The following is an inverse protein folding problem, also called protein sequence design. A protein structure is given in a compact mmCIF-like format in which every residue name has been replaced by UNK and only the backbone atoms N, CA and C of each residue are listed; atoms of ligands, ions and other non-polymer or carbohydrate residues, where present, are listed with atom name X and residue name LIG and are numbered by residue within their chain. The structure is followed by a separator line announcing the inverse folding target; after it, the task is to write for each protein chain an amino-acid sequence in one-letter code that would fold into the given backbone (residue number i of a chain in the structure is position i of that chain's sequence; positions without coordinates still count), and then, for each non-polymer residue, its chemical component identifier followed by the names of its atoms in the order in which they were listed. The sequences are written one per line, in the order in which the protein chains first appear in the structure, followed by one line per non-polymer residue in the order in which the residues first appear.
data_IF_262653667555
#
_entry.id   IF_262653667555
#
_cell.length_a   1.000
_cell.length_b   1.000
_cell.length_c   1.000
_cell.angle_alpha   90.00
_cell.angle_beta   90.00
_cell.angle_gamma   90.00
#
_symmetry.space_group_name_H-M   'P 1'
#
loop_
_entity.id
_entity.type
_entity.pdbx_description
1 polymer ?
#
# COMPACT_ATOMS: atom_id res chain seq x y z
N UNK A 1 -4.58 15.20 -6.99
CA UNK A 1 -4.66 14.17 -6.26
C UNK A 1 -5.30 12.73 -6.92
N UNK A 2 -4.52 11.59 -6.94
CA UNK A 2 -4.90 10.44 -7.55
C UNK A 2 -5.32 9.48 -7.32
N UNK A 3 -7.03 9.10 -7.38
CA UNK A 3 -7.46 7.92 -6.27
C UNK A 3 -7.60 6.99 -7.00
N UNK A 4 -7.77 5.69 -6.31
CA UNK A 4 -7.94 4.63 -6.92
C UNK A 4 -9.64 4.46 -7.09
N UNK A 5 -10.42 4.24 -8.71
CA UNK A 5 -11.79 4.06 -8.55
C UNK A 5 -12.23 2.89 -8.21
N UNK A 6 -12.51 2.67 -6.99
CA UNK A 6 -13.11 1.80 -6.08
C UNK A 6 -14.94 1.68 -6.27
N UNK A 7 -15.06 0.54 -6.72
CA UNK A 7 -17.10 0.03 -6.85
C UNK A 7 -17.22 -0.82 -5.79
N UNK A 8 -18.37 -0.55 -4.71
CA UNK A 8 -18.59 -1.62 -4.05
C UNK A 8 -20.14 -2.10 -4.65
N UNK A 9 -19.64 -3.40 -4.78
CA UNK A 9 -21.53 -3.88 -5.57
C UNK A 9 -21.85 -4.93 -4.56
N UNK A 10 -22.58 -4.86 -4.26
CA UNK A 10 -23.17 -6.59 -3.65
C UNK A 10 -24.52 -7.16 -4.30
N UNK A 11 -23.97 -8.67 -4.19
CA UNK A 11 -24.57 -9.17 -5.90
C UNK A 11 -25.33 -9.88 -4.85
N UNK A 12 -26.66 -9.53 -4.24
CA UNK A 12 -28.06 -10.17 -4.30
C UNK A 12 -28.57 -10.53 -5.29
N UNK A 13 -30.17 -10.90 -4.90
CA UNK A 13 -31.06 -11.24 -6.17
C UNK A 13 -30.75 -10.26 -6.90
N UNK A 14 -30.66 -8.85 -6.85
CA UNK A 14 -30.35 -8.18 -7.68
C UNK A 14 -28.72 -7.39 -7.78
N UNK A 15 -28.40 -7.53 -8.45
CA UNK A 15 -26.83 -6.84 -8.03
C UNK A 15 -27.39 -5.25 -7.84
N UNK A 16 -26.61 -4.76 -6.92
CA UNK A 16 -26.70 -3.16 -6.46
C UNK A 16 -25.39 -2.25 -6.49
N UNK A 17 -25.15 -1.45 -7.07
CA UNK A 17 -24.06 -0.16 -6.77
C UNK A 17 -24.35 0.17 -5.27
N UNK A 18 -23.32 -0.23 -4.37
CA UNK A 18 -23.56 0.19 -3.23
C UNK A 18 -22.40 1.41 -2.78
N UNK A 19 -21.02 1.40 -3.49
CA UNK A 19 -20.39 2.92 -3.98
C UNK A 19 -20.01 2.70 -5.26
N UNK A 20 -19.87 3.92 -5.60
CA UNK A 20 -18.78 3.98 -7.17
C UNK A 20 -18.00 5.16 -6.41
N UNK A 21 -17.03 5.02 -6.16
CA UNK A 21 -16.02 6.30 -5.64
C UNK A 21 -14.74 6.15 -6.56
N UNK A 22 -14.58 7.60 -6.68
CA UNK A 22 -13.82 8.68 -7.59
C UNK A 22 -12.12 9.00 -6.79
N UNK A 23 -13.13 9.14 -5.51
CA UNK A 23 -12.16 10.35 -4.51
C UNK A 23 -12.57 9.19 -3.24
N UNK A 24 -11.57 9.65 -2.40
CA UNK A 24 -11.60 9.11 -0.73
C UNK A 24 -12.97 9.86 -0.29
N UNK A 25 -13.95 8.83 0.55
CA UNK A 25 -15.19 9.29 0.87
C UNK A 25 -15.36 8.61 2.66
N UNK A 26 -15.87 10.00 3.49
CA UNK A 26 -15.89 8.91 4.77
C UNK A 26 -17.37 8.38 4.88
N UNK A 27 -17.93 8.94 3.35
CA UNK A 27 -19.55 8.28 3.58
C UNK A 27 -19.43 6.84 3.49
N UNK A 28 -17.96 6.62 2.87
CA UNK A 28 -17.70 5.10 2.39
C UNK A 28 -18.00 4.30 4.07
N UNK A 29 -17.82 4.62 5.09
CA UNK A 29 -18.00 3.47 5.60
C UNK A 29 -19.12 3.49 6.09
N UNK A 30 -20.15 4.60 6.20
CA UNK A 30 -21.79 4.42 6.32
C UNK A 30 -22.08 3.89 5.00
N UNK A 31 -21.89 4.14 4.02
CA UNK A 31 -22.45 3.11 2.98
C UNK A 31 -22.57 1.63 3.17
N UNK A 32 -21.12 0.75 3.60
CA UNK A 32 -20.93 -0.20 3.70
C UNK A 32 -21.92 -0.48 4.96
N UNK A 33 -22.00 0.16 6.30
CA UNK A 33 -22.50 -0.47 7.58
C UNK A 33 -24.46 -0.68 6.89
N UNK A 34 -24.62 0.01 6.33
CA UNK A 34 -26.11 0.65 6.14
C UNK A 34 -26.00 -0.43 4.89
N UNK A 35 -25.28 -1.41 4.26
CA UNK A 35 -25.74 -2.42 3.34
C UNK A 35 -25.95 -3.37 4.01
N UNK A 36 -27.24 -3.56 3.88
CA UNK A 36 -27.67 -5.12 4.37
C UNK A 36 -27.35 -5.96 3.67
N UNK A 37 -26.26 -6.66 4.21
CA UNK A 37 -25.63 -7.99 3.68
C UNK A 37 -26.96 -9.03 3.60
N UNK A 38 -27.76 -9.11 2.65
CA UNK A 38 -28.86 -9.60 2.88
C UNK A 38 -28.25 -11.51 2.91
N UNK A 39 -28.93 -12.19 3.65
CA UNK A 39 -28.87 -13.36 4.06
C UNK A 39 -29.27 -13.97 2.54
N UNK A 40 -29.56 -13.52 1.33
CA UNK A 40 -30.13 -13.68 -0.37
C UNK A 40 -29.72 -15.20 -0.27
N UNK A 41 -30.63 -15.98 0.44
CA UNK A 41 -30.29 -17.43 -1.09
C UNK A 41 -30.00 -17.43 -2.15
N UNK A 42 -30.61 -15.85 -3.21
CA UNK A 42 -30.37 -15.79 -4.52
C UNK A 42 -29.15 -14.88 -4.62
N UNK A 43 -28.18 -14.82 -5.24
CA UNK A 43 -26.72 -14.61 -5.07
C UNK A 43 -26.76 -14.65 -6.86
N UNK A 44 -26.37 -13.40 -7.50
CA UNK A 44 -25.81 -13.04 -9.15
C UNK A 44 -24.86 -12.59 -9.52
N UNK A 45 -24.41 -13.42 -9.44
CA UNK A 45 -23.05 -12.77 -10.17
C UNK A 45 -22.27 -12.07 -11.39
N UNK A 46 -23.04 -12.68 -12.14
CA UNK A 46 -23.30 -12.30 -13.58
C UNK A 46 -23.71 -10.60 -13.33
N UNK A 47 -24.80 -10.52 -13.08
CA UNK A 47 -25.82 -8.97 -13.42
C UNK A 47 -24.56 -8.22 -12.16
N UNK A 48 -23.69 -8.27 -11.04
CA UNK A 48 -22.90 -8.01 -10.63
C UNK A 48 -21.69 -7.45 -11.03
N UNK A 49 -21.22 -8.29 -12.18
CA UNK A 49 -19.64 -8.26 -12.58
C UNK A 49 -20.19 -7.48 -13.96
N UNK A 50 -21.46 -7.42 -14.49
CA UNK A 50 -21.76 -6.54 -15.59
C UNK A 50 -22.29 -5.22 -15.32
N UNK A 51 -22.67 -5.04 -13.95
CA UNK A 51 -22.51 -3.42 -12.96
C UNK A 51 -21.38 -3.30 -12.84
N UNK A 52 -20.32 -3.54 -12.47
CA UNK A 52 -19.11 -3.31 -12.77
C UNK A 52 -18.39 -3.40 -14.04
N UNK A 53 -18.44 -3.92 -15.16
CA UNK A 53 -18.34 -3.71 -16.53
C UNK A 53 -19.06 -2.16 -16.87
N UNK A 54 -20.40 -1.95 -16.56
CA UNK A 54 -20.88 -0.82 -17.15
C UNK A 54 -20.02 0.39 -16.19
N UNK A 55 -19.62 0.06 -15.09
CA UNK A 55 -19.04 1.34 -14.17
C UNK A 55 -17.65 1.71 -14.94
N UNK A 56 -16.71 0.70 -15.35
CA UNK A 56 -15.69 1.01 -15.93
C UNK A 56 -15.59 0.77 -17.21
N UNK A 57 -16.65 0.88 -18.36
CA UNK A 57 -16.47 0.78 -19.45
C UNK A 57 -16.92 1.69 -19.78
N UNK A 58 -17.70 3.26 -19.38
CA UNK A 58 -17.66 4.49 -19.78
C UNK A 58 -16.27 5.52 -19.15
N UNK A 59 -15.68 4.52 -18.81
CA UNK A 59 -14.16 5.16 -18.46
C UNK A 59 -13.51 6.14 -18.47
N UNK A 60 -14.31 7.27 -19.49
CA UNK A 60 -13.04 7.68 -19.93
C UNK A 60 -11.85 8.51 -18.91
N UNK A 61 -11.95 8.18 -18.02
CA UNK A 61 -10.92 8.19 -16.90
C UNK A 61 -9.39 7.86 -16.88
N UNK A 62 -8.70 8.35 -16.19
CA UNK A 62 -7.62 8.31 -16.43
C UNK A 62 -6.65 7.22 -16.07
N UNK A 63 -6.05 6.27 -17.44
CA UNK A 63 -5.49 5.00 -17.77
C UNK A 63 -4.82 4.76 -16.39
N UNK A 64 -4.25 5.72 -15.22
CA UNK A 64 -2.97 5.55 -14.57
C UNK A 64 -3.81 5.19 -13.08
N UNK A 65 -4.98 5.29 -13.08
CA UNK A 65 -5.84 4.95 -11.35
C UNK A 65 -5.89 3.42 -11.39
N UNK A 66 -5.24 2.63 -10.28
CA UNK A 66 -6.27 1.09 -9.74
C UNK A 66 -7.79 1.19 -9.72
N UNK A 67 -8.02 0.46 -10.22
CA UNK A 67 -9.33 0.25 -10.53
C UNK A 67 -9.93 -0.79 -9.75
N UNK A 68 -10.82 -0.96 -8.66
CA UNK A 68 -10.92 -2.45 -7.73
C UNK A 68 -12.42 -2.36 -7.94
N UNK A 69 -12.98 -3.32 -7.98
CA UNK A 69 -14.18 -4.10 -7.43
C UNK A 69 -14.38 -4.75 -6.15
N UNK A 70 -15.19 -4.37 -5.45
CA UNK A 70 -15.05 -5.11 -3.74
C UNK A 70 -16.64 -5.84 -4.13
N UNK A 71 -16.53 -7.14 -3.84
CA UNK A 71 -18.27 -7.94 -4.25
C UNK A 71 -18.17 -8.06 -3.24
N UNK A 72 -19.90 -7.92 -2.48
CA UNK A 72 -20.06 -8.90 -1.20
C UNK A 72 -21.14 -9.95 -1.87
N UNK A 73 -20.95 -10.71 -1.41
CA UNK A 73 -21.82 -12.15 -1.55
C UNK A 73 -21.99 -12.90 -0.58
N UNK A 74 -23.37 -13.41 -0.77
CA UNK A 74 -23.49 -14.56 0.38
C UNK A 74 -23.09 -16.02 0.10
N UNK A 75 -22.42 -15.95 -1.01
CA UNK A 75 -21.68 -17.71 -1.10
C UNK A 75 -20.14 -17.50 -1.65
N UNK A 76 -18.84 -18.44 -1.34
CA UNK A 76 -17.73 -17.85 -1.85
C UNK A 76 -18.08 -18.12 -3.85
N UNK A 77 -17.06 -17.33 -4.23
CA UNK A 77 -16.68 -17.04 -5.79
C UNK A 77 -15.39 -17.87 -5.86
N UNK A 78 -15.42 -18.73 -6.73
CA UNK A 78 -14.38 -19.75 -7.21
C UNK A 78 -14.46 -19.42 -8.95
N UNK A 79 -13.62 -18.33 -9.48
CA UNK A 79 -13.04 -18.66 -10.72
C UNK A 79 -11.64 -19.62 -11.13
N UNK A 80 -12.31 -20.33 -11.84
CA UNK A 80 -10.80 -21.62 -12.26
C UNK A 80 -10.24 -20.95 -13.58
N UNK A 81 -9.15 -21.40 -13.59
CA UNK A 81 -8.02 -21.02 -14.70
C UNK A 81 -8.97 -21.74 -15.82
N UNK A 82 -8.92 -20.33 -17.22
CA UNK A 82 -9.80 -21.09 -18.15
C UNK A 82 -8.83 -22.17 -18.80
N UNK A 83 -7.38 -22.41 -18.96
CA UNK A 83 -6.64 -23.32 -19.47
C UNK A 83 -7.14 -24.77 -19.00
N UNK A 84 -7.86 -25.26 -18.12
CA UNK A 84 -8.46 -26.40 -17.67
C UNK A 84 -10.00 -26.57 -17.35
N UNK A 85 -10.66 -25.18 -18.25
CA UNK A 85 -12.32 -25.38 -18.48
C UNK A 85 -13.26 -26.33 -19.23
N UNK A 86 -11.99 -27.18 -20.60
CA UNK A 86 -12.91 -27.37 -21.41
C UNK A 86 -13.44 -28.84 -21.08
N UNK A 87 -12.67 -29.34 -20.04
CA UNK A 87 -13.49 -30.95 -19.46
C UNK A 87 -14.66 -31.28 -18.47
N UNK A 88 -14.70 -30.34 -17.92
CA UNK A 88 -15.75 -30.20 -16.62
C UNK A 88 -17.12 -29.45 -17.50
N UNK A 89 -17.69 -30.48 -18.31
CA UNK A 89 -19.28 -29.80 -18.73
C UNK A 89 -20.13 -30.49 -17.76
N UNK A 90 -19.84 -30.52 -16.19
CA UNK A 90 -21.13 -31.11 -14.99
C UNK A 90 -21.00 -30.17 -13.83
N UNK A 91 -20.34 -28.88 -14.05
CA UNK A 91 -20.87 -27.93 -12.93
C UNK A 91 -21.58 -26.90 -13.32
N UNK A 92 -22.99 -27.12 -12.63
CA UNK A 92 -24.33 -27.07 -11.80
C UNK A 92 -24.66 -25.48 -12.59
N UNK A 93 -23.88 -24.67 -12.48
CA UNK A 93 -23.94 -23.06 -12.34
C UNK A 93 -23.37 -22.32 -13.53
N UNK A 94 -24.21 -22.87 -14.67
CA UNK A 94 -24.15 -21.84 -16.07
C UNK A 94 -23.43 -20.27 -15.68
N UNK A 95 -24.48 -20.10 -14.72
CA UNK A 95 -24.00 -18.47 -14.49
C UNK A 95 -23.01 -17.82 -13.87
N UNK A 96 -22.61 -19.13 -13.12
CA UNK A 96 -20.74 -18.30 -12.79
C UNK A 96 -19.81 -18.53 -13.68
N UNK A 97 -19.89 -19.26 -14.56
CA UNK A 97 -19.12 -19.63 -15.82
C UNK A 97 -19.19 -18.02 -16.69
N UNK A 98 -20.01 -17.69 -17.08
CA UNK A 98 -20.12 -16.52 -17.88
C UNK A 98 -19.69 -14.92 -16.87
N UNK A 99 -19.85 -15.06 -15.31
CA UNK A 99 -19.90 -13.91 -14.73
C UNK A 99 -17.87 -13.88 -14.48
N UNK A 100 -16.96 -14.93 -14.55
CA UNK A 100 -15.98 -15.55 -14.24
C UNK A 100 -15.36 -14.52 -15.80
N UNK A 101 -15.52 -15.30 -16.93
CA UNK A 101 -15.20 -14.68 -18.27
C UNK A 101 -15.22 -13.01 -18.33
N UNK A 102 -16.32 -12.75 -17.58
CA UNK A 102 -16.46 -11.41 -17.31
C UNK A 102 -15.60 -10.57 -16.96
N UNK A 103 -15.29 -11.29 -15.98
CA UNK A 103 -14.24 -10.81 -14.82
C UNK A 103 -12.50 -10.72 -15.44
N UNK A 104 -12.16 -11.99 -16.01
CA UNK A 104 -10.81 -12.17 -17.04
C UNK A 104 -10.74 -11.22 -17.62
N UNK A 105 -12.35 -10.86 -18.46
CA UNK A 105 -12.05 -9.91 -19.68
C UNK A 105 -11.71 -8.44 -18.78
N UNK A 106 -12.82 -8.30 -18.13
CA UNK A 106 -12.45 -6.35 -17.36
C UNK A 106 -11.02 -6.92 -16.65
N UNK A 107 -10.58 -7.68 -15.84
CA UNK A 107 -9.05 -7.47 -15.38
C UNK A 107 -8.10 -7.71 -16.66
N UNK A 108 -8.12 -8.35 -17.75
CA UNK A 108 -7.12 -7.80 -18.77
C UNK A 108 -7.62 -6.52 -19.55
N UNK A 109 -8.72 -6.02 -19.97
CA UNK A 109 -9.14 -5.06 -21.00
C UNK A 109 -9.07 -3.76 -20.06
N UNK A 110 -9.51 -3.45 -18.54
CA UNK A 110 -9.59 -2.51 -18.00
C UNK A 110 -8.03 -2.23 -17.17
N UNK A 111 -7.34 -3.43 -16.51
CA UNK A 111 -7.01 -3.61 -15.31
C UNK A 111 -7.95 -3.58 -14.24
N UNK A 112 -9.16 -3.74 -13.95
CA UNK A 112 -9.80 -3.93 -12.62
C UNK A 112 -9.39 -5.07 -11.90
N UNK A 113 -9.31 -4.89 -10.59
CA UNK A 113 -8.87 -5.61 -9.51
C UNK A 113 -10.25 -6.40 -8.82
N UNK A 114 -10.56 -7.46 -8.76
CA UNK A 114 -11.93 -7.31 -8.11
C UNK A 114 -11.83 -8.52 -6.54
N UNK A 115 -11.89 -8.29 -5.63
CA UNK A 115 -11.96 -8.62 -4.04
C UNK A 115 -13.36 -9.07 -3.67
N UNK A 116 -13.80 -10.49 -4.10
CA UNK A 116 -15.11 -10.65 -3.80
C UNK A 116 -14.94 -10.86 -1.85
N UNK A 117 -15.83 -10.75 -1.44
CA UNK A 117 -16.68 -11.02 0.55
C UNK A 117 -18.09 -12.04 0.34
N UNK A 118 -17.61 -12.81 0.88
CA UNK A 118 -18.06 -13.57 1.21
C UNK A 118 -18.72 -13.47 2.64
N UNK A 119 -20.39 -13.41 2.75
CA UNK A 119 -20.66 -13.51 4.33
C UNK A 119 -21.13 -14.99 4.55
N UNK A 120 -20.72 -16.14 5.09
CA UNK A 120 -21.16 -17.35 5.91
C UNK A 120 -21.24 -17.07 7.25
N UNK A 121 -22.32 -18.25 7.61
CA UNK A 121 -22.21 -18.46 9.19
C UNK A 121 -21.05 -18.55 10.09
N UNK A 122 -19.92 -18.56 9.41
CA UNK A 122 -18.94 -18.52 10.12
C UNK A 122 -17.98 -16.78 10.54
N UNK A 123 -18.86 -16.49 9.62
CA UNK A 123 -17.87 -15.04 9.12
C UNK A 123 -17.60 -15.01 8.03
N UNK A 124 -17.26 -13.45 7.72
CA UNK A 124 -16.18 -13.25 6.18
C UNK A 124 -15.14 -13.76 5.61
N UNK A 125 -15.19 -14.07 4.36
CA UNK A 125 -14.46 -15.25 3.67
C UNK A 125 -14.24 -13.86 2.27
N UNK A 126 -12.89 -13.49 2.35
CA UNK A 126 -12.50 -12.37 1.35
C UNK A 126 -11.48 -13.40 0.19
N UNK A 127 -11.64 -13.48 -0.60
CA UNK A 127 -10.97 -13.78 -2.01
C UNK A 127 -10.70 -13.32 -2.58
N UNK A 128 -9.44 -13.16 -3.41
CA UNK A 128 -9.11 -12.12 -4.95
C UNK A 128 -9.55 -13.33 -6.47
N UNK A 129 -9.89 -12.61 -7.04
CA UNK A 129 -11.25 -13.16 -8.32
C UNK A 129 -9.93 -13.72 -9.35
N UNK A 130 -8.51 -13.33 -9.01
CA UNK A 130 -7.54 -13.77 -9.56
C UNK A 130 -6.80 -15.28 -8.94
N UNK A 131 -7.38 -16.09 -9.34
CA UNK A 131 -6.00 -17.16 -8.72
C UNK A 131 -6.07 -17.27 -7.34
N UNK A 132 -7.13 -18.00 -6.66
CA UNK A 132 -7.09 -18.00 -5.31
C UNK A 132 -5.90 -17.54 -4.19
N UNK A 133 -6.98 -17.41 -3.19
CA UNK A 133 -6.34 -17.06 -1.97
C UNK A 133 -7.69 -16.62 -0.57
N UNK A 134 -8.15 -17.29 -0.06
CA UNK A 134 -8.95 -16.97 1.21
C UNK A 134 -8.74 -16.28 2.29
N UNK A 135 -8.59 -15.46 2.51
CA UNK A 135 -8.48 -14.70 4.19
C UNK A 135 -9.86 -14.85 4.71
N UNK A 136 -10.40 -15.69 5.87
CA UNK A 136 -10.94 -15.58 6.62
C UNK A 136 -10.79 -14.49 7.23
N UNK A 137 -12.14 -13.77 8.15
CA UNK A 137 -12.56 -12.99 9.28
C UNK A 137 -13.38 -12.77 9.84
N UNK A 138 -13.07 -12.81 11.17
CA UNK A 138 -14.47 -12.56 12.36
C UNK A 138 -14.98 -11.12 12.32
N UNK A 139 -16.56 -11.01 12.73
CA UNK A 139 -17.25 -10.64 11.87
C UNK A 139 -16.81 -9.09 12.57
N UNK A 140 -16.21 -8.68 13.85
CA UNK A 140 -15.75 -7.53 14.16
C UNK A 140 -14.51 -6.52 13.07
N UNK A 141 -14.06 -7.45 12.93
CA UNK A 141 -12.22 -6.56 12.71
C UNK A 141 -12.53 -6.30 10.76
N UNK A 142 -13.83 -7.14 10.47
CA UNK A 142 -13.86 -6.95 8.40
C UNK A 142 -13.44 -5.63 7.66
N UNK A 143 -13.97 -4.56 8.46
CA UNK A 143 -13.89 -3.35 7.62
C UNK A 143 -12.11 -2.60 7.78
N UNK A 144 -11.69 -2.71 9.02
CA UNK A 144 -10.38 -1.98 9.83
C UNK A 144 -9.19 -3.03 7.94
N UNK A 145 -9.51 -4.13 8.24
CA UNK A 145 -9.32 -5.45 7.59
C UNK A 145 -9.70 -5.10 5.90
N UNK A 146 -10.87 -4.95 5.57
CA UNK A 146 -10.71 -4.31 4.27
C UNK A 146 -10.09 -2.98 3.70
N UNK A 147 -10.17 -2.05 4.43
CA UNK A 147 -9.77 -0.89 4.23
C UNK A 147 -8.06 -1.42 4.25
N UNK A 148 -7.35 -2.06 5.55
CA UNK A 148 -6.21 -2.64 5.22
C UNK A 148 -5.56 -3.76 4.02
N UNK A 149 -6.74 -4.49 3.61
CA UNK A 149 -6.36 -5.32 2.38
C UNK A 149 -6.06 -3.79 1.21
N UNK A 150 -6.85 -3.06 1.26
CA UNK A 150 -7.09 -2.21 0.09
C UNK A 150 -5.85 -1.05 0.07
N UNK A 151 -4.73 -1.38 1.16
CA UNK A 151 -3.87 -0.49 1.55
C UNK A 151 -2.74 -1.45 1.67
N UNK A 152 -2.62 -2.45 1.95
CA UNK A 152 -1.22 -4.04 1.96
C UNK A 152 -1.17 -4.38 1.13
N UNK A 153 -0.12 -4.66 1.04
CA UNK A 153 0.37 -6.06 0.82
C UNK A 153 1.88 -6.70 1.57
N UNK A 154 1.85 -7.57 2.15
CA UNK A 154 3.52 -7.60 3.21
C UNK A 154 3.13 -8.49 4.83
N UNK A 155 1.91 -9.52 4.50
CA UNK A 155 2.39 -10.26 5.63
C UNK A 155 2.04 -11.69 5.56
N UNK A 156 0.58 -11.80 4.74
CA UNK A 156 0.41 -13.19 4.17
C UNK A 156 1.21 -13.63 3.01
N UNK A 157 2.01 -13.02 2.26
CA UNK A 157 3.13 -13.66 1.10
C UNK A 157 4.03 -14.14 1.63
N UNK A 158 4.81 -13.64 2.77
CA UNK A 158 5.77 -14.29 4.19
C UNK A 158 5.61 -15.97 4.74
N UNK A 159 3.87 -15.27 5.08
CA UNK A 159 3.37 -16.71 5.70
C UNK A 159 3.44 -17.89 4.59
N UNK A 160 3.41 -17.69 3.60
CA UNK A 160 3.19 -18.50 2.62
C UNK A 160 3.85 -18.19 1.24
N UNK A 161 5.06 -18.83 1.78
CA UNK A 161 6.23 -19.13 0.87
C UNK A 161 6.40 -19.49 -0.75
N UNK A 162 5.22 -19.47 -1.04
CA UNK A 162 5.17 -20.54 -2.44
C UNK A 162 4.84 -19.25 -3.75
N UNK A 163 4.62 -18.05 -3.06
CA UNK A 163 4.47 -16.95 -4.04
C UNK A 163 5.11 -16.54 -4.81
N UNK A 164 6.28 -17.21 -5.49
CA UNK A 164 7.28 -16.63 -5.99
C UNK A 164 6.81 -15.41 -7.33
N UNK A 165 5.89 -15.47 -7.50
CA UNK A 165 5.30 -14.86 -8.86
C UNK A 165 3.97 -14.27 -8.54
N UNK A 166 3.37 -13.61 -7.16
CA UNK A 166 2.56 -12.68 -7.12
C UNK A 166 3.26 -11.27 -7.31
N UNK A 167 3.03 -11.09 -8.16
CA UNK A 167 3.19 -9.05 -8.64
C UNK A 167 2.31 -8.08 -7.82
N UNK A 168 3.56 -7.78 -6.77
CA UNK A 168 2.57 -7.09 -5.82
C UNK A 168 1.86 -6.52 -6.24
N UNK A 169 0.45 -5.99 -5.52
CA UNK A 169 -0.50 -5.04 -6.33
C UNK A 169 -1.02 -4.36 -4.80
N UNK A 170 -0.28 -3.05 -5.02
CA UNK A 170 -0.87 -1.68 -4.44
C UNK A 170 -2.03 -1.62 -5.03
N UNK A 171 -3.30 -1.61 -4.40
CA UNK A 171 -4.16 -0.82 -4.83
C UNK A 171 -4.17 0.54 -4.51
N UNK A 172 -3.78 1.49 -3.98
CA UNK A 172 -3.75 2.57 -3.49
C UNK A 172 -2.34 3.05 -3.03
N UNK A 173 -1.66 4.03 -3.68
CA UNK A 173 -0.93 4.63 -3.25
C UNK A 173 -0.39 6.20 -3.27
N UNK A 174 -1.19 6.59 -2.70
CA UNK A 174 -1.54 8.04 -2.46
C UNK A 174 -0.78 8.42 -1.19
N UNK A 175 0.53 9.61 -1.31
CA UNK A 175 0.60 10.64 -0.66
C UNK A 175 0.08 11.29 0.65
N UNK A 176 0.21 11.48 1.99
CA UNK A 176 -1.22 11.72 2.72
C UNK A 176 -1.18 13.63 2.55
N UNK A 177 -0.21 13.93 2.52
CA UNK A 177 0.33 15.78 2.13
C UNK A 177 0.71 15.96 0.85
N UNK A 178 0.51 17.31 0.48
CA UNK A 178 1.45 17.82 -0.62
C UNK A 178 2.78 18.14 -0.60
N UNK A 179 3.10 17.87 0.57
CA UNK A 179 5.07 17.77 0.79
C UNK A 179 5.47 16.85 0.66
N UNK A 180 4.75 15.17 0.22
CA UNK A 180 5.49 14.09 0.43
C UNK A 180 5.29 13.70 -1.31
N UNK A 181 6.48 13.55 -1.50
CA UNK A 181 6.56 13.19 -3.50
C UNK A 181 6.39 11.74 -3.16
N UNK A 182 5.45 11.30 -4.29
CA UNK A 182 5.57 9.95 -4.73
C UNK A 182 6.70 9.07 -5.13
N UNK A 183 7.13 7.83 -5.10
CA UNK A 183 8.09 7.32 -6.13
C UNK A 183 7.56 6.83 -7.13
N UNK A 184 7.66 7.48 -8.01
CA UNK A 184 6.77 6.60 -9.75
C UNK A 184 7.83 5.63 -10.33
N UNK A 185 7.52 4.93 -10.87
CA UNK A 185 8.49 4.11 -11.99
C UNK A 185 8.50 4.65 -13.51
N UNK A 186 9.00 5.43 -14.23
CA UNK A 186 9.00 5.71 -15.87
C UNK A 186 8.16 7.02 -15.97
N UNK A 187 8.00 7.64 -15.22
CA UNK A 187 7.67 9.00 -15.80
C UNK A 187 5.88 8.56 -15.48
N UNK A 188 5.44 7.36 -15.43
CA UNK A 188 3.50 6.43 -15.64
C UNK A 188 3.73 6.79 -13.78
N UNK A 189 2.23 7.87 -13.96
CA UNK A 189 1.65 7.29 -12.59
C UNK A 189 1.20 6.18 -12.04
N UNK A 190 1.61 5.28 -12.63
CA UNK A 190 1.54 4.06 -12.35
C UNK A 190 2.27 3.68 -10.71
N UNK A 191 1.46 3.27 -9.99
CA UNK A 191 1.83 2.56 -8.10
C UNK A 191 2.82 2.31 -8.49
N UNK A 192 4.17 2.11 -8.39
CA UNK A 192 4.93 1.81 -7.75
C UNK A 192 5.12 0.39 -6.80
N UNK A 193 5.74 -0.57 -7.40
CA UNK A 193 5.72 -1.86 -6.38
C UNK A 193 6.15 -1.49 -5.14
N UNK A 194 6.56 0.03 -4.39
CA UNK A 194 7.68 0.16 -3.36
C UNK A 194 6.75 0.97 -2.33
N UNK A 195 5.50 1.54 -2.82
CA UNK A 195 4.94 2.10 -2.10
C UNK A 195 5.05 3.50 -1.18
N UNK A 196 6.09 3.70 -1.78
CA UNK A 196 7.05 5.25 -1.04
C UNK A 196 6.34 6.27 -1.24
N UNK A 197 6.23 6.97 -0.48
CA UNK A 197 6.48 8.90 -0.32
C UNK A 197 7.32 9.36 0.72
N UNK A 198 8.09 10.23 -0.31
CA UNK A 198 9.57 11.08 0.49
C UNK A 198 9.00 12.08 0.85
N UNK A 199 9.50 12.97 1.47
CA UNK A 199 9.63 14.28 1.94
C UNK A 199 10.30 15.13 2.51
N UNK A 200 11.47 15.74 1.81
CA UNK A 200 12.95 16.75 2.45
C UNK A 200 12.13 17.63 3.79
N UNK A 201 13.18 17.93 4.60
CA UNK A 201 12.80 19.10 5.32
C UNK A 201 13.79 19.93 5.45
N UNK A 202 13.43 20.84 5.34
CA UNK A 202 14.59 21.92 5.25
C UNK A 202 14.74 22.65 6.98
N UNK A 203 14.62 21.65 8.02
CA UNK A 203 14.84 21.99 9.30
C UNK A 203 16.15 21.07 9.55
N UNK A 204 17.12 21.77 10.32
CA UNK A 204 18.24 21.19 10.31
C UNK A 204 18.25 20.36 12.26
N UNK A 205 18.76 19.43 11.97
CA UNK A 205 18.69 18.53 13.33
C UNK A 205 19.69 17.68 13.40
N UNK A 206 19.98 16.50 14.57
CA UNK A 206 21.35 15.70 14.71
C UNK A 206 20.35 14.55 14.27
N UNK A 207 21.13 13.40 14.42
CA UNK A 207 20.23 12.56 13.41
C UNK A 207 19.18 11.95 14.33
N UNK A 208 19.60 11.39 15.69
CA UNK A 208 18.54 11.11 16.71
C UNK A 208 16.94 12.22 16.81
N UNK A 209 17.18 13.59 16.49
CA UNK A 209 16.05 14.22 16.80
C UNK A 209 15.05 13.87 15.11
N UNK A 210 16.04 14.22 14.35
CA UNK A 210 15.48 13.94 12.84
C UNK A 210 14.90 12.46 12.86
N UNK A 211 15.30 11.30 13.43
CA UNK A 211 14.61 10.18 13.56
C UNK A 211 13.22 10.25 14.16
N UNK A 212 13.49 11.11 14.94
CA UNK A 212 12.07 11.00 16.12
C UNK A 212 11.05 12.40 15.49
N UNK A 213 11.46 12.97 15.06
CA UNK A 213 10.96 14.51 14.26
C UNK A 213 9.88 13.08 12.93
N UNK A 214 10.27 12.76 12.31
CA UNK A 214 9.99 11.99 11.44
C UNK A 214 8.98 10.57 12.23
N UNK A 215 9.14 9.91 12.73
CA UNK A 215 8.18 8.97 14.02
C UNK A 215 7.41 9.67 14.54
N UNK A 216 7.08 11.47 14.87
CA UNK A 216 6.25 11.76 15.72
C UNK A 216 5.05 12.02 14.57
N UNK A 217 5.78 11.52 13.51
CA UNK A 217 4.45 12.17 12.33
C UNK A 217 3.89 10.54 11.47
N UNK A 218 4.61 9.51 11.81
CA UNK A 218 3.97 7.79 11.79
C UNK A 218 5.33 7.64 10.62
N UNK A 219 6.21 8.47 10.08
CA UNK A 219 7.14 8.43 9.13
C UNK A 219 8.59 8.05 9.40
N UNK A 220 9.43 7.28 9.05
CA UNK A 220 10.75 7.15 9.30
C UNK A 220 11.76 7.73 8.77
N UNK A 221 12.91 8.27 9.10
CA UNK A 221 13.99 8.96 7.84
C UNK A 221 14.15 7.88 6.91
N UNK A 222 14.15 8.53 5.65
CA UNK A 222 14.47 7.88 4.24
C UNK A 222 15.51 6.90 4.20
N UNK A 223 15.10 6.02 3.59
CA UNK A 223 16.08 4.56 3.55
C UNK A 223 16.47 4.10 2.39
N UNK A 224 17.50 4.56 1.33
CA UNK A 224 17.59 3.58 -0.06
C UNK A 224 17.91 2.47 0.05
N UNK A 225 16.72 1.76 -0.13
CA UNK A 225 16.78 0.35 0.21
C UNK A 225 17.79 -0.45 -1.48
N UNK A 226 17.70 0.16 -2.28
CA UNK A 226 18.50 -0.15 -4.00
C UNK A 226 18.05 0.85 -4.67
N UNK A 227 18.93 0.90 -6.07
CA UNK A 227 18.95 1.58 -6.36
C UNK A 227 18.42 2.81 -7.32
N UNK A 228 17.15 2.52 -7.38
CA UNK A 228 15.99 3.20 -7.35
C UNK A 228 15.18 4.33 -6.53
N UNK A 229 15.00 3.36 -5.20
CA UNK A 229 14.70 4.31 -4.15
C UNK A 229 15.95 5.33 -3.85
N UNK A 230 17.07 4.94 -4.16
CA UNK A 230 18.11 5.61 -3.33
C UNK A 230 18.11 6.96 -4.67
N UNK A 231 18.32 6.58 -5.89
CA UNK A 231 17.83 7.48 -7.04
C UNK A 231 16.32 9.10 -6.74
N UNK A 232 15.46 7.82 -6.43
CA UNK A 232 14.61 9.35 -6.22
C UNK A 232 14.39 9.99 -5.05
N UNK A 233 15.16 9.18 -3.97
CA UNK A 233 15.57 9.88 -2.30
C UNK A 233 16.17 11.32 -2.83
N UNK A 234 17.26 10.80 -3.78
CA UNK A 234 18.35 12.12 -3.83
C UNK A 234 17.74 13.31 -5.05
N UNK A 235 17.01 12.46 -5.75
CA UNK A 235 15.99 13.40 -6.28
C UNK A 235 15.12 14.58 -5.36
N UNK A 236 14.69 14.11 -4.68
CA UNK A 236 13.87 14.84 -3.79
C UNK A 236 14.90 15.94 -2.68
N UNK A 237 15.65 15.48 -2.25
CA UNK A 237 17.06 16.22 -1.76
C UNK A 237 17.36 17.27 -2.70
N UNK A 238 17.42 17.01 -3.88
CA UNK A 238 18.09 17.53 -4.84
C UNK A 238 17.51 18.68 -5.56
N UNK A 239 15.88 18.15 -5.58
CA UNK A 239 14.88 19.49 -6.02
C UNK A 239 14.91 20.77 -5.33
N UNK A 240 15.42 20.14 -4.14
CA UNK A 240 14.98 21.62 -2.94
C UNK A 240 16.40 22.52 -2.35
N UNK A 241 17.67 21.60 -2.10
CA UNK A 241 18.78 22.26 -2.03
C UNK A 241 20.24 21.52 -2.33
N UNK A 242 20.39 21.67 -3.53
CA UNK A 242 21.79 21.05 -4.14
C UNK A 242 22.92 21.14 -2.74
N UNK A 243 23.40 22.62 -2.11
CA UNK A 243 24.35 22.52 -1.15
C UNK A 243 24.78 22.05 0.16
N UNK A 244 23.50 21.22 0.24
CA UNK A 244 23.39 20.84 1.92
C UNK A 244 23.81 19.73 1.82
N UNK A 245 23.45 19.17 3.52
CA UNK A 245 23.84 17.80 4.23
C UNK A 245 22.54 17.47 4.38
N UNK A 246 22.41 16.16 4.18
CA UNK A 246 20.97 15.32 4.37
C UNK A 246 21.35 14.21 5.13
N UNK A 247 20.61 13.83 6.17
CA UNK A 247 20.33 12.58 7.17
C UNK A 247 19.39 11.81 6.17
N UNK A 248 19.91 10.66 5.91
CA UNK A 248 19.46 9.71 5.65
C UNK A 248 19.31 8.12 6.62
N UNK A 249 18.11 7.45 6.58
CA UNK A 249 17.74 6.49 7.70
C UNK A 249 18.47 5.42 7.88
N UNK A 250 19.87 5.46 7.54
CA UNK A 250 21.53 4.82 7.92
C UNK A 250 21.85 4.28 8.48
N UNK A 251 22.53 3.51 9.61
CA UNK A 251 23.87 3.47 10.50
C UNK A 251 24.83 2.75 9.69
N UNK A 252 26.28 3.53 9.75
CA UNK A 252 27.07 2.16 10.07
C UNK A 252 27.25 1.41 10.94
N UNK A 253 27.89 0.07 10.80
CA UNK A 253 28.52 -0.77 12.44
C UNK A 253 29.35 -1.82 11.59
N UNK A 254 30.86 -1.29 11.71
CA UNK A 254 31.80 -1.76 11.14
C UNK A 254 31.60 -1.88 9.64
N UNK A 255 31.33 -2.83 8.67
CA UNK A 255 31.33 -3.04 7.42
C UNK A 255 29.60 -3.15 6.50
N UNK A 256 28.93 -2.95 7.94
CA UNK A 256 27.85 -3.17 7.61
C UNK A 256 26.71 -1.73 7.70
N UNK A 257 25.35 -1.92 6.92
CA UNK A 257 24.83 -0.74 6.65
C UNK A 257 23.34 -1.39 7.69
N UNK A 258 22.89 -0.37 8.56
CA UNK A 258 21.78 -0.71 9.46
C UNK A 258 20.85 0.04 9.10
N UNK A 259 19.15 -0.20 9.41
CA UNK A 259 17.97 1.06 9.03
C UNK A 259 17.46 0.57 11.12
N UNK A 260 16.46 1.73 11.06
CA UNK A 260 15.81 1.30 12.04
C UNK A 260 14.27 1.08 11.46
N UNK A 261 13.80 -0.24 11.63
CA UNK A 261 12.52 -0.28 11.51
C UNK A 261 11.48 0.36 12.06
N UNK A 262 10.56 0.76 11.83
CA UNK A 262 9.06 1.30 12.97
C UNK A 262 9.05 0.92 14.44
N UNK A 263 9.79 -0.60 14.29
CA UNK A 263 9.69 -1.31 15.69
C UNK A 263 11.09 -1.48 15.93
N UNK A 264 11.90 -0.27 15.65
CA UNK A 264 13.47 0.23 16.42
C UNK A 264 14.16 -1.36 16.60
N UNK A 265 13.71 -2.40 15.63
CA UNK A 265 14.18 -3.52 15.09
C UNK A 265 15.43 -3.24 13.64
N UNK A 266 16.83 -3.43 13.93
CA UNK A 266 18.21 -2.88 13.47
C UNK A 266 18.05 -4.02 12.29
N UNK A 267 17.42 -3.73 10.76
CA UNK A 267 17.66 -4.46 9.73
C UNK A 267 19.07 -4.34 8.78
N UNK A 268 19.36 -5.24 8.87
CA UNK A 268 20.79 -5.19 7.77
C UNK A 268 20.35 -5.01 6.46
N UNK A 269 20.79 -3.89 6.17
CA UNK A 269 20.72 -3.26 4.73
C UNK A 269 21.45 -4.68 3.47
N UNK A 270 20.83 -4.86 2.50
CA UNK A 270 21.67 -5.91 2.23
C UNK A 270 23.00 -5.71 1.14
N UNK A 271 23.52 -6.25 -0.14
CA UNK A 271 24.32 -5.16 -0.73
C UNK A 271 24.06 -4.53 -1.74
N UNK A 272 23.82 -2.93 -1.19
CA UNK A 272 23.12 -2.17 -1.52
C UNK A 272 24.58 -1.16 -2.12
N UNK A 273 24.31 -1.14 -3.70
CA UNK A 273 24.94 -0.33 -4.07
C UNK A 273 25.14 0.89 -3.62
N UNK A 274 26.18 1.57 -2.51
CA UNK A 274 26.59 2.64 -1.62
C UNK A 274 27.19 3.75 -2.78
N UNK A 275 26.48 5.09 -2.68
CA UNK A 275 27.47 5.78 -3.36
C UNK A 275 27.72 6.93 -2.65
N UNK A 276 29.21 6.22 -1.55
CA UNK A 276 30.06 6.75 -0.74
C UNK A 276 31.00 7.40 -1.50
N UNK A 277 30.85 9.10 -1.23
CA UNK A 277 31.99 10.04 -1.44
C UNK A 277 33.27 9.11 -1.29
N UNK A 278 33.91 9.30 -2.55
CA UNK A 278 35.72 8.85 -2.16
C UNK A 278 36.58 9.08 -0.91
N UNK A 279 36.26 10.22 -0.56
CA UNK A 279 36.88 10.52 0.88
C UNK A 279 35.81 10.35 2.07
N UNK A 280 34.69 9.60 1.44
CA UNK A 280 33.97 9.10 3.14
C UNK A 280 34.66 8.40 4.11
N UNK A 281 34.10 8.68 5.04
CA UNK A 281 34.80 8.15 6.22
C UNK A 281 34.08 7.05 6.81
N UNK A 282 34.12 5.81 5.80
CA UNK A 282 33.39 4.36 6.03
C UNK A 282 34.52 3.66 6.99
N UNK A 283 35.70 4.48 7.52
CA UNK A 283 35.98 2.88 9.10
C UNK A 283 35.62 3.71 10.03
N UNK A 284 34.83 4.74 10.52
CA UNK A 284 34.01 4.89 11.45
C UNK A 284 32.55 4.11 11.56
N UNK A 285 32.42 4.08 12.84
CA UNK A 285 30.77 3.57 13.03
C UNK A 285 30.32 4.89 13.14
N UNK A 286 28.70 5.26 12.42
CA UNK A 286 28.23 6.30 12.79
C UNK A 286 26.50 6.46 11.91
N UNK A 287 26.15 7.69 11.67
CA UNK A 287 24.93 7.66 10.78
C UNK A 287 24.89 8.49 9.46
N UNK A 288 24.72 7.53 8.73
CA UNK A 288 24.80 8.40 7.22
C UNK A 288 24.38 9.19 6.71
N UNK A 289 24.91 10.34 6.01
CA UNK A 289 24.36 11.54 5.13
C UNK A 289 24.71 11.73 3.96
N UNK A 290 23.89 12.55 3.20
CA UNK A 290 24.37 12.96 1.80
C UNK A 290 25.40 14.04 1.85
N UNK A 291 26.30 13.91 1.19
CA UNK A 291 26.88 15.34 1.04
C UNK A 291 27.62 16.27 -0.40
N UNK A 292 27.87 17.30 -0.54
CA UNK A 292 29.18 16.83 -1.67
C UNK A 292 30.27 16.31 -1.69
N UNK A 293 31.15 15.35 -2.50
CA UNK A 293 32.07 15.07 -2.39
C UNK A 293 33.39 16.41 -3.04
N UNK A 294 34.33 15.57 -2.35
CA UNK A 294 35.31 17.21 -2.18
C UNK A 294 35.70 17.00 -3.34
N UNK A 295 36.44 15.39 -4.06
CA UNK A 295 37.39 14.98 -5.37
C UNK A 295 36.29 14.88 -6.64
N UNK A 296 34.92 15.08 -6.41
CA UNK A 296 34.33 14.78 -7.92
C UNK A 296 33.02 16.26 -7.74
N UNK A 297 32.93 16.48 -9.12
CA UNK A 297 31.88 17.29 -9.07
C UNK A 297 30.53 16.47 -8.97
N UNK A 298 30.18 16.26 -7.49
CA UNK A 298 29.02 15.30 -7.24
C UNK A 298 28.04 14.69 -5.80
N UNK A 299 27.82 14.19 -5.53
CA UNK A 299 26.97 13.69 -4.52
C UNK A 299 27.36 12.64 -3.88
N UNK A 300 27.70 12.15 -2.43
CA UNK A 300 27.66 10.88 -2.18
C UNK A 300 27.35 10.78 -0.59
N UNK A 301 27.47 9.47 -0.33
CA UNK A 301 27.44 9.08 1.09
C UNK A 301 28.29 9.50 2.18
N UNK A 302 28.55 9.66 3.38
CA UNK A 302 29.24 9.62 4.40
C UNK A 302 29.04 9.65 5.42
N UNK A 303 29.69 9.10 6.51
CA UNK A 303 29.19 8.46 8.03
C UNK A 303 30.15 9.93 8.92
N UNK A 304 29.29 10.06 10.15
CA UNK A 304 29.28 11.11 10.78
C UNK A 304 28.76 10.25 12.40
N UNK A 305 28.63 11.49 13.37
CA UNK A 305 28.20 10.91 14.83
C UNK A 305 26.91 11.03 15.04
N UNK A 306 26.90 10.41 15.32
CA UNK A 306 24.71 9.91 15.63
C UNK A 306 24.59 11.01 16.63
N UNK A 307 25.10 11.05 18.01
CA UNK A 307 24.91 11.72 19.12
C UNK A 307 23.68 13.27 19.14
N UNK A 308 23.97 14.00 20.11
CA UNK A 308 23.08 14.86 20.21
C UNK A 308 23.88 16.14 20.33
N UNK A 309 25.52 15.39 20.46
CA UNK A 309 26.58 16.87 19.89
C UNK A 309 26.86 16.69 18.34
N UNK A 310 26.29 16.43 17.50
CA UNK A 310 26.44 16.25 16.16
C UNK A 310 25.79 17.07 14.96
N UNK A 311 26.98 17.44 14.01
CA UNK A 311 26.57 18.42 13.38
C UNK A 311 24.90 18.58 12.61
N UNK A 312 24.25 19.02 12.61
CA UNK A 312 22.83 19.48 12.55
C UNK A 312 22.87 19.64 11.16
N UNK A 313 22.17 18.81 10.16
CA UNK A 313 21.52 18.50 8.93
C UNK A 313 20.30 18.54 8.64
N UNK A 314 19.73 18.58 7.33
CA UNK A 314 18.71 18.81 6.50
C UNK A 314 18.56 17.25 6.89
N UNK A 315 17.02 16.46 6.41
CA UNK A 315 17.08 15.40 6.30
C UNK A 315 15.50 15.10 5.68
N UNK A 316 15.14 13.82 5.33
CA UNK A 316 14.07 13.51 4.61
C UNK A 316 13.77 12.41 5.51
N UNK A 317 12.26 12.39 5.36
CA UNK A 317 11.47 11.37 6.09
C UNK A 317 10.81 10.35 5.38
N UNK A 318 10.52 9.31 5.10
CA UNK A 318 9.79 8.32 4.56
C UNK A 318 8.57 7.86 5.09
N UNK A 319 7.73 7.65 4.13
CA UNK A 319 6.62 6.47 4.99
C UNK A 319 5.61 5.70 3.47
N UNK A 320 5.11 4.90 4.00
CA UNK A 320 4.10 3.78 3.08
C UNK A 320 3.20 5.21 2.46
N UNK A 321 3.47 4.74 0.65
CA UNK A 321 2.62 5.17 0.14
C UNK A 321 1.42 4.48 0.19
N UNK A 322 0.29 4.37 1.53
CA UNK A 322 -1.24 4.00 1.98
C UNK A 322 -1.52 4.44 3.40
N UNK A 323 -2.05 5.42 3.06
CA UNK A 323 -3.03 6.50 4.14
C UNK A 323 -4.16 5.71 4.68
N UNK A 324 -4.08 4.50 5.33
CA UNK A 324 -5.82 4.29 5.33
C UNK A 324 -6.56 5.85 5.76
N UNK A 325 -5.78 6.73 7.02
CA UNK A 325 -6.33 7.81 7.56
C UNK A 325 -7.03 8.74 6.51
N UNK A 326 -6.65 8.94 5.16
CA UNK A 326 -7.89 9.37 4.30
C UNK A 326 -8.91 8.65 4.18
N UNK A 327 -8.94 6.98 4.24
CA UNK A 327 -10.23 6.97 3.79
C UNK A 327 -10.91 7.20 5.11
N UNK A 328 -10.47 7.29 6.51
CA UNK A 328 -11.46 7.58 7.44
C UNK A 328 -11.63 9.04 7.79
N UNK A 329 -10.67 9.70 7.63
CA UNK A 329 -10.74 10.97 8.00
C UNK A 329 -12.20 11.59 7.84
N UNK A 330 -13.08 11.99 8.74
CA UNK A 330 -13.40 13.17 9.91
C UNK A 330 -14.19 13.05 10.68
N UNK A 331 -14.12 12.80 11.37
CA UNK A 331 -15.31 12.23 12.33
C UNK A 331 -15.03 12.75 13.84
N UNK A 332 -15.35 13.17 14.95
CA UNK A 332 -15.28 13.36 16.47
C UNK A 332 -15.28 12.62 17.32
N UNK A 333 -14.40 11.34 17.45
CA UNK A 333 -14.23 10.26 17.77
C UNK A 333 -12.66 9.52 17.89
N UNK A 334 -11.46 10.03 17.46
CA UNK A 334 -10.54 9.47 17.74
C UNK A 334 -10.46 8.61 18.98
N UNK A 335 -11.29 8.01 19.95
CA UNK A 335 -11.39 6.97 20.86
C UNK A 335 -11.71 5.82 20.41
N UNK A 336 -12.20 5.83 19.28
CA UNK A 336 -12.91 4.72 18.83
C UNK A 336 -11.79 3.80 18.34
N UNK A 337 -11.16 4.23 17.25
CA UNK A 337 -9.40 3.13 16.81
C UNK A 337 -8.91 2.59 18.02
N UNK A 338 -8.29 3.48 18.99
CA UNK A 338 -7.67 3.10 20.10
C UNK A 338 -8.19 2.16 21.10
N UNK A 339 -9.18 2.57 21.81
CA UNK A 339 -9.75 1.75 23.00
C UNK A 339 -10.06 0.17 22.40
N UNK A 340 -10.49 0.31 21.07
CA UNK A 340 -10.27 -1.41 20.31
C UNK A 340 -9.64 -2.34 20.97
N UNK A 341 -8.09 -1.67 21.69
CA UNK A 341 -7.01 -2.64 22.07
C UNK A 341 -6.94 -2.30 23.62
N UNK A 342 -7.69 -1.84 24.07
CA UNK A 342 -7.95 -2.18 25.85
C UNK A 342 -8.89 -2.93 26.58
N UNK A 343 -9.96 -3.08 26.06
CA UNK A 343 -11.07 -2.51 26.62
C UNK A 343 -11.84 -4.41 26.67
N UNK A 344 -11.35 -5.27 25.98
CA UNK A 344 -11.74 -6.76 25.50
C UNK A 344 -11.44 -8.10 26.46
N UNK A 345 -11.32 -7.48 27.48
CA UNK A 345 -10.86 -8.35 29.09
C UNK A 345 -12.35 -8.90 30.06
N UNK A 346 -13.46 -8.18 29.37
CA UNK A 346 -14.36 -8.23 30.26
C UNK A 346 -15.95 -8.35 29.57
N UNK A 347 -16.68 -9.53 29.07
CA UNK A 347 -17.69 -9.75 28.96
C UNK A 347 -17.49 -11.03 28.31
#
# INVERSE_FOLDING_TARGET
MVYSRIAIISAGAKATVVANLTRSSSELHKLIYQTNFCKADLFNFTDAVQLAERIFADDRTRSNVPKVVVLFSSRTITCLPTSRCYILRSAKNYEDTYGCSLVAKMSRTYGVTFIGLSVGNHGLNMDFVRGCSLIPFDGFHSYSRIYRTLCYELIVANALKNFKNSKDFSVNCNCETKSLSQLSFGGSDVCSRRNLCVESRNLRLSFDDAAEHCRSRGFSLAIPTDKHTSSFIEGQITSRNKAEEYWIGLRKHGDKLYYLTSYKVLSEVGSLQTDWCPDANIKNDGCVYRRRCQARSGYGWDVGPCGPLTPLRHFACETTACSTIKYCDDQPGREYCRKGESDALRC
#
